data_IF_094424983247
#
_entry.id   IF_094424983247
#
_cell.length_a   1.000
_cell.length_b   1.000
_cell.length_c   1.000
_cell.angle_alpha   90.00
_cell.angle_beta   90.00
_cell.angle_gamma   90.00
#
_symmetry.space_group_name_H-M   'P 1'
#
loop_
_entity.id
_entity.type
_entity.pdbx_description
1 polymer ?
#
# COMPACT_ATOMS: atom_id res chain seq x y z
N UNK A 1 -1.91 -4.17 41.86
CA UNK A 1 -0.65 -3.40 41.67
C UNK A 1 0.06 -4.13 41.26
N UNK A 2 0.27 -5.14 41.06
CA UNK A 2 1.39 -6.06 40.54
C UNK A 2 1.81 -6.30 39.07
N UNK A 3 0.85 -5.51 38.25
CA UNK A 3 0.81 -5.80 36.42
C UNK A 3 1.44 -4.63 36.10
N UNK A 4 1.57 -3.67 36.96
CA UNK A 4 1.95 -2.31 35.95
C UNK A 4 3.97 -2.16 36.14
N UNK A 5 4.30 -2.89 37.51
CA UNK A 5 5.76 -3.54 37.37
C UNK A 5 6.00 -4.01 36.20
N UNK A 6 5.40 -4.95 35.24
CA UNK A 6 5.82 -5.65 34.39
C UNK A 6 6.30 -4.45 32.95
N UNK A 7 5.59 -3.38 33.39
CA UNK A 7 6.03 -2.73 32.21
C UNK A 7 7.23 -1.89 32.67
N UNK A 8 7.80 -1.88 33.38
CA UNK A 8 9.67 -1.35 33.72
C UNK A 8 10.19 -1.39 32.87
N UNK A 9 10.74 -0.49 32.07
CA UNK A 9 11.46 -0.69 30.50
C UNK A 9 13.27 -1.04 30.99
N UNK A 10 13.56 -2.17 30.52
CA UNK A 10 14.57 -2.59 30.01
C UNK A 10 15.46 -1.54 29.37
N UNK A 11 15.89 -0.75 30.35
CA UNK A 11 16.64 0.48 29.54
C UNK A 11 18.18 -0.43 29.54
N UNK A 12 18.63 -0.70 28.30
CA UNK A 12 19.86 -0.58 28.21
C UNK A 12 20.28 0.62 27.67
N UNK A 13 21.11 1.93 28.52
CA UNK A 13 21.73 3.03 28.10
C UNK A 13 22.45 2.67 27.51
N UNK A 14 21.68 3.63 25.96
CA UNK A 14 22.82 3.41 24.82
C UNK A 14 23.83 4.85 24.89
N UNK A 15 25.02 5.03 25.38
CA UNK A 15 25.98 6.02 25.96
C UNK A 15 26.03 6.71 24.35
N UNK A 16 25.91 8.03 23.65
CA UNK A 16 26.07 8.84 22.84
C UNK A 16 27.67 8.72 22.60
N UNK A 17 28.05 7.80 21.79
CA UNK A 17 29.44 7.98 21.52
C UNK A 17 29.74 8.53 20.16
N UNK A 18 30.68 9.29 19.43
CA UNK A 18 30.91 10.31 18.36
C UNK A 18 31.22 9.28 17.45
N UNK A 19 30.61 9.73 15.96
CA UNK A 19 30.90 9.22 15.08
C UNK A 19 32.36 9.77 14.67
N UNK A 20 33.22 8.88 14.44
CA UNK A 20 34.35 8.64 13.89
C UNK A 20 34.02 8.76 12.63
N UNK A 21 34.27 9.27 11.29
CA UNK A 21 34.30 9.24 9.65
C UNK A 21 35.72 7.60 9.82
N UNK A 22 35.22 6.92 8.81
CA UNK A 22 36.22 6.18 8.21
C UNK A 22 35.89 6.21 6.93
N UNK A 23 36.83 7.23 5.87
CA UNK A 23 37.23 6.42 4.72
C UNK A 23 38.04 5.47 4.92
N UNK A 24 37.69 4.26 4.20
CA UNK A 24 38.82 3.52 3.63
C UNK A 24 37.96 2.04 3.39
N UNK A 25 37.66 1.81 2.32
CA UNK A 25 37.46 0.53 1.47
C UNK A 25 37.71 1.13 0.37
N UNK A 26 38.22 -0.23 -0.26
CA UNK A 26 39.11 -0.52 -1.67
C UNK A 26 38.61 -0.60 -2.47
N UNK A 27 39.54 -0.18 -3.84
CA UNK A 27 38.42 -0.68 -5.04
C UNK A 27 38.33 -1.76 -5.36
N UNK A 28 37.30 -1.88 -5.92
CA UNK A 28 36.75 -3.49 -6.63
C UNK A 28 35.23 -3.06 -6.65
N UNK A 29 34.67 -1.99 -7.66
CA UNK A 29 33.31 -2.28 -7.45
C UNK A 29 32.58 -1.89 -9.33
N UNK A 30 31.99 -2.36 -9.72
CA UNK A 30 31.15 -1.51 -11.09
C UNK A 30 30.54 -0.79 -10.48
N UNK A 31 30.85 0.64 -11.18
CA UNK A 31 30.33 1.82 -10.44
C UNK A 31 28.51 1.71 -10.48
N UNK A 32 28.35 1.42 -9.76
CA UNK A 32 26.64 1.67 -9.25
C UNK A 32 26.02 2.57 -9.90
N UNK A 33 24.98 3.20 -10.72
CA UNK A 33 24.59 4.30 -10.93
C UNK A 33 23.79 5.08 -10.00
N UNK A 34 24.00 6.69 -10.12
CA UNK A 34 23.23 7.07 -8.52
C UNK A 34 22.29 6.73 -8.52
N UNK A 35 20.93 6.53 -9.03
CA UNK A 35 19.66 6.04 -8.94
C UNK A 35 19.53 4.38 -8.22
N UNK A 36 20.48 3.98 -8.94
CA UNK A 36 20.25 2.50 -8.36
C UNK A 36 20.58 2.73 -6.34
N UNK A 37 21.87 3.65 -6.42
CA UNK A 37 21.79 3.90 -5.11
C UNK A 37 20.47 4.42 -4.44
N UNK A 38 20.42 5.45 -4.99
CA UNK A 38 19.28 6.14 -4.14
C UNK A 38 18.01 4.67 -3.81
N UNK A 39 17.51 4.04 -4.80
CA UNK A 39 16.80 3.22 -4.57
C UNK A 39 17.10 2.09 -3.31
N UNK A 40 18.74 2.04 -3.40
CA UNK A 40 19.16 0.78 -2.33
C UNK A 40 18.86 1.86 -0.84
N UNK A 41 18.86 3.19 -0.77
CA UNK A 41 18.96 3.37 -0.08
C UNK A 41 17.23 3.87 0.70
N UNK A 42 16.62 4.04 -0.25
CA UNK A 42 14.96 4.23 0.39
C UNK A 42 14.31 2.48 0.40
N UNK A 43 15.05 1.70 0.21
CA UNK A 43 14.42 0.31 0.38
C UNK A 43 14.81 0.16 1.70
N UNK A 44 16.17 0.67 2.23
CA UNK A 44 16.86 0.17 3.67
C UNK A 44 16.20 0.95 4.37
N UNK A 45 15.36 2.13 4.04
CA UNK A 45 14.52 2.95 4.80
C UNK A 45 13.22 2.26 5.23
N UNK A 46 12.66 1.70 4.32
CA UNK A 46 11.46 1.09 4.25
C UNK A 46 11.81 0.01 5.13
N UNK A 47 12.54 -1.07 4.55
CA UNK A 47 13.30 -1.88 5.78
C UNK A 47 13.09 -2.04 7.40
N UNK A 48 14.11 -0.91 7.59
CA UNK A 48 14.25 -0.36 8.73
C UNK A 48 12.70 0.22 9.41
N UNK A 49 11.97 0.67 8.89
CA UNK A 49 10.97 1.01 9.36
C UNK A 49 9.57 -0.24 9.99
N UNK A 50 9.82 -1.08 8.65
CA UNK A 50 9.01 -2.12 9.36
C UNK A 50 9.52 -3.04 10.28
N UNK A 51 10.92 -3.05 11.00
CA UNK A 51 11.52 -3.26 11.70
C UNK A 51 11.66 -2.99 13.24
N UNK A 52 11.54 -1.49 12.94
CA UNK A 52 11.45 -1.00 13.93
C UNK A 52 9.66 -0.52 14.41
N UNK A 53 9.04 -1.09 13.77
CA UNK A 53 7.69 -0.67 14.03
C UNK A 53 7.07 -1.37 15.61
N UNK A 54 7.77 -2.04 16.53
CA UNK A 54 7.64 -2.16 17.61
C UNK A 54 8.16 -1.27 18.54
N UNK A 55 9.65 -0.94 18.51
CA UNK A 55 9.87 0.07 19.23
C UNK A 55 9.30 1.46 18.94
N UNK A 56 8.51 1.84 17.65
CA UNK A 56 7.97 3.18 17.74
C UNK A 56 6.66 2.90 19.08
N UNK A 57 5.75 1.74 18.60
CA UNK A 57 4.36 1.63 19.19
C UNK A 57 5.14 1.57 20.33
N UNK A 58 6.13 0.94 21.52
CA UNK A 58 6.40 0.68 22.50
C UNK A 58 6.65 2.03 22.93
N UNK A 59 7.55 2.95 22.64
CA UNK A 59 7.28 4.44 22.24
C UNK A 59 6.19 5.34 22.80
N UNK A 60 5.28 4.87 22.04
CA UNK A 60 3.86 5.60 22.03
C UNK A 60 3.30 5.44 23.39
N UNK A 61 3.58 4.49 23.78
CA UNK A 61 2.61 3.33 24.94
C UNK A 61 3.36 4.14 25.64
N UNK A 62 4.81 4.34 25.92
CA UNK A 62 5.48 4.99 27.36
C UNK A 62 5.33 6.42 27.44
N UNK A 63 4.88 7.72 26.16
CA UNK A 63 4.24 8.34 26.26
C UNK A 63 2.68 8.59 26.58
N UNK A 64 1.93 7.53 26.77
CA UNK A 64 0.78 7.48 27.09
C UNK A 64 0.61 7.04 28.85
N UNK A 65 1.84 6.22 29.19
CA UNK A 65 2.03 6.01 30.40
C UNK A 65 2.72 7.05 31.55
N UNK A 66 3.10 8.26 30.87
CA UNK A 66 3.77 9.23 30.87
C UNK A 66 3.11 10.73 31.20
N UNK A 67 2.06 10.06 30.10
CA UNK A 67 0.55 11.24 30.37
C UNK A 67 -0.14 10.87 31.66
N UNK A 68 -0.79 9.42 31.76
CA UNK A 68 -1.35 9.28 32.63
C UNK A 68 -1.24 9.14 33.77
N UNK A 69 0.50 8.99 34.41
CA UNK A 69 0.90 9.37 35.74
C UNK A 69 0.67 11.09 36.46
N UNK A 70 0.72 11.94 35.22
CA UNK A 70 1.25 13.56 35.93
C UNK A 70 -0.63 13.49 35.36
N UNK A 71 -1.66 12.92 35.98
CA UNK A 71 -3.48 13.05 36.06
C UNK A 71 -3.24 13.64 37.37
N UNK A 72 -4.38 14.04 37.60
CA UNK A 72 -4.68 13.86 38.83
C UNK A 72 -5.25 12.28 39.51
N UNK A 73 -4.85 12.10 41.27
CA UNK A 73 -5.49 11.18 41.55
C UNK A 73 -6.35 10.23 41.49
N UNK A 74 -7.57 11.48 41.83
CA UNK A 74 -9.00 11.20 41.50
C UNK A 74 -9.02 10.59 39.93
N UNK A 75 -8.61 11.68 39.18
CA UNK A 75 -8.69 10.95 37.48
C UNK A 75 -8.24 10.06 36.84
N UNK A 76 -7.16 9.34 37.84
CA UNK A 76 -5.87 8.04 37.39
C UNK A 76 -7.27 7.20 37.89
N UNK A 77 -7.99 7.24 38.91
CA UNK A 77 -9.07 6.22 39.63
C UNK A 77 -9.96 6.01 38.84
N UNK A 78 -10.64 7.14 38.00
CA UNK A 78 -11.34 7.23 37.16
C UNK A 78 -11.58 6.54 35.70
N UNK A 79 -10.30 5.97 35.57
CA UNK A 79 -9.96 5.64 34.39
C UNK A 79 -9.44 4.54 34.19
N UNK A 80 -8.93 4.08 35.81
CA UNK A 80 -8.33 2.62 36.56
C UNK A 80 -9.35 1.82 36.49
N UNK A 81 -9.07 0.17 36.30
CA UNK A 81 -8.21 -0.15 35.50
C UNK A 81 -7.97 -0.29 33.77
N UNK A 82 -9.21 0.04 33.62
CA UNK A 82 -9.71 0.14 32.15
C UNK A 82 -8.36 0.48 30.92
N UNK A 83 -8.14 1.58 31.69
CA UNK A 83 -6.79 2.69 30.60
C UNK A 83 -5.86 2.02 30.54
N UNK A 84 -5.05 1.37 31.81
CA UNK A 84 -4.34 0.35 32.16
C UNK A 84 -4.29 -1.10 31.89
N UNK A 85 -5.31 -1.62 31.34
CA UNK A 85 -5.79 -2.88 30.71
C UNK A 85 -5.24 -2.48 29.13
N UNK A 86 -5.93 -1.83 28.52
CA UNK A 86 -5.81 -1.21 27.21
C UNK A 86 -4.37 -1.27 26.66
N UNK A 87 -3.91 -0.32 27.66
CA UNK A 87 -2.51 -0.57 27.40
C UNK A 87 -1.21 -1.69 27.11
N UNK A 88 -1.47 -2.19 28.11
CA UNK A 88 -1.13 -3.50 27.90
C UNK A 88 -1.99 -4.98 26.80
N UNK A 89 -2.74 -4.82 26.24
CA UNK A 89 -3.54 -5.28 25.12
C UNK A 89 -2.90 -4.16 23.81
N UNK A 90 -2.58 -3.12 23.88
CA UNK A 90 -1.75 -2.20 22.98
C UNK A 90 -0.64 -2.78 22.50
N UNK A 91 0.10 -3.20 23.55
CA UNK A 91 1.46 -4.23 23.81
C UNK A 91 1.53 -5.30 22.97
N UNK A 92 0.31 -6.43 23.20
CA UNK A 92 0.61 -6.97 22.82
C UNK A 92 0.04 -7.27 21.11
N UNK A 93 -0.73 -6.70 20.96
CA UNK A 93 -1.51 -6.15 19.58
C UNK A 93 -0.21 -5.88 18.45
N UNK A 94 1.04 -4.76 19.18
CA UNK A 94 2.05 -4.07 18.37
C UNK A 94 2.92 -5.48 18.08
N UNK A 95 3.09 -6.34 19.31
CA UNK A 95 4.21 -7.82 18.93
C UNK A 95 3.53 -8.44 17.93
N UNK A 96 2.54 -8.39 18.03
CA UNK A 96 1.67 -9.49 16.67
C UNK A 96 1.74 -8.77 15.32
N UNK A 97 1.83 -7.14 15.28
CA UNK A 97 2.02 -7.05 14.11
C UNK A 97 3.41 -7.19 13.71
N UNK A 98 4.39 -6.85 14.54
CA UNK A 98 5.93 -7.09 14.59
C UNK A 98 6.11 -8.30 14.16
N UNK A 99 5.62 -9.73 14.31
CA UNK A 99 6.02 -10.15 13.83
C UNK A 99 5.39 -10.54 12.30
N UNK A 100 3.93 -10.48 12.14
CA UNK A 100 3.36 -10.38 10.31
C UNK A 100 4.43 -9.21 10.16
N UNK A 101 4.55 -8.39 10.06
CA UNK A 101 5.81 -7.68 9.04
C UNK A 101 7.19 -8.07 8.71
N UNK A 102 7.63 -9.20 10.35
CA UNK A 102 9.24 -9.70 9.96
C UNK A 102 8.78 -11.00 8.69
N UNK A 103 7.56 -11.75 8.96
CA UNK A 103 7.45 -12.45 8.04
C UNK A 103 7.34 -12.06 6.82
N UNK A 104 6.31 -10.71 6.28
CA UNK A 104 6.57 -10.33 5.01
C UNK A 104 7.93 -10.31 4.74
N UNK A 105 8.96 -9.44 5.47
CA UNK A 105 9.92 -9.32 4.62
C UNK A 105 11.09 -10.52 4.79
N UNK A 106 10.66 -11.46 5.73
CA UNK A 106 11.48 -13.12 5.71
C UNK A 106 10.79 -13.63 4.46
N UNK A 107 9.39 -13.52 3.77
CA UNK A 107 9.38 -14.02 2.61
C UNK A 107 9.34 -13.22 1.47
N UNK A 108 9.85 -12.29 1.42
CA UNK A 108 9.97 -11.23 0.27
C UNK A 108 11.65 -11.65 0.19
N UNK A 109 12.52 -11.90 1.49
CA UNK A 109 14.19 -12.15 0.68
C UNK A 109 14.27 -13.20 -0.50
N UNK A 110 13.13 -14.03 -0.19
CA UNK A 110 13.38 -14.98 -1.56
C UNK A 110 12.56 -14.92 -2.62
N UNK A 111 12.17 -13.79 -2.62
CA UNK A 111 11.52 -13.63 -4.12
C UNK A 111 12.56 -12.89 -5.10
N UNK A 112 13.42 -11.74 -3.94
CA UNK A 112 14.48 -10.85 -4.43
C UNK A 112 15.51 -11.64 -4.73
N UNK A 113 15.88 -12.43 -4.21
CA UNK A 113 17.08 -13.45 -4.35
C UNK A 113 18.10 -12.84 -3.88
N UNK A 114 19.23 -12.68 -4.74
CA UNK A 114 20.76 -12.01 -4.13
C UNK A 114 20.77 -10.47 -4.08
N UNK A 115 19.23 -9.99 -4.14
CA UNK A 115 19.31 -8.29 -3.79
C UNK A 115 19.79 -8.09 -2.21
N UNK A 116 20.95 -7.60 -2.24
CA UNK A 116 22.25 -7.49 -1.31
C UNK A 116 21.39 -6.45 -0.03
N UNK A 117 20.91 -5.59 -0.27
CA UNK A 117 20.31 -4.67 0.68
C UNK A 117 18.75 -5.50 1.48
N UNK A 118 18.25 -6.05 0.55
CA UNK A 118 16.88 -7.06 1.46
C UNK A 118 17.73 -8.05 2.41
N UNK A 119 18.40 -8.66 2.15
CA UNK A 119 19.32 -9.71 2.56
C UNK A 119 20.49 -9.07 3.71
N UNK A 120 20.72 -7.57 3.61
CA UNK A 120 21.28 -7.15 4.46
C UNK A 120 20.65 -6.24 5.82
N UNK A 121 19.04 -5.74 5.33
CA UNK A 121 18.23 -5.34 6.34
C UNK A 121 17.66 -6.72 7.01
N UNK A 122 17.30 -7.65 6.65
CA UNK A 122 16.79 -8.73 7.24
C UNK A 122 18.08 -9.10 8.84
N UNK A 123 19.55 -8.93 8.29
CA UNK A 123 20.77 -8.65 9.42
C UNK A 123 20.54 -8.29 9.95
N UNK A 124 20.01 -6.96 9.65
CA UNK A 124 20.31 -5.55 10.56
C UNK A 124 20.14 -5.75 12.36
N UNK A 125 21.21 -5.81 13.00
CA UNK A 125 21.36 -6.21 14.44
C UNK A 125 20.92 -4.66 15.04
N UNK A 126 21.17 -3.42 14.56
CA UNK A 126 21.08 -2.24 15.10
C UNK A 126 19.98 -1.94 14.47
N UNK A 127 18.79 -1.60 14.85
CA UNK A 127 17.82 -0.28 14.16
C UNK A 127 17.53 0.73 14.56
N UNK A 128 17.50 1.62 13.45
CA UNK A 128 18.13 3.09 13.69
C UNK A 128 16.33 3.48 13.65
N UNK A 129 16.45 4.73 14.74
CA UNK A 129 14.96 5.09 14.77
C UNK A 129 14.70 5.53 13.55
N UNK A 130 13.66 5.29 12.72
CA UNK A 130 12.61 5.92 11.77
C UNK A 130 11.81 6.67 11.86
N UNK A 131 11.91 7.76 10.75
CA UNK A 131 11.36 8.68 10.73
C UNK A 131 9.90 8.53 10.59
N UNK A 132 8.73 10.01 11.05
CA UNK A 132 7.43 9.59 11.04
C UNK A 132 6.51 9.17 9.46
N UNK A 133 7.33 10.03 8.89
CA UNK A 133 7.27 9.51 6.79
C UNK A 133 7.13 7.99 7.18
N UNK A 134 8.16 7.26 7.30
CA UNK A 134 8.30 5.63 6.61
C UNK A 134 7.25 5.22 7.86
N UNK A 135 7.29 5.41 9.26
CA UNK A 135 5.94 4.97 9.68
C UNK A 135 4.90 5.02 9.77
N UNK A 136 4.63 6.25 9.16
CA UNK A 136 3.16 6.19 8.20
C UNK A 136 3.13 5.24 7.16
N UNK A 137 4.08 5.25 6.35
CA UNK A 137 4.31 3.87 5.20
C UNK A 137 3.38 2.61 5.71
N UNK A 138 3.98 2.33 6.63
CA UNK A 138 3.99 0.70 7.31
C UNK A 138 2.57 0.63 8.29
N UNK A 139 2.11 1.68 8.87
CA UNK A 139 0.90 1.79 9.55
C UNK A 139 -0.42 2.19 8.15
N UNK A 140 -0.35 2.72 7.61
CA UNK A 140 -1.02 2.55 6.33
C UNK A 140 -1.12 1.24 5.28
N UNK A 141 0.38 0.67 5.39
CA UNK A 141 -0.01 -0.54 4.74
C UNK A 141 -0.71 -1.21 5.64
N UNK A 142 -0.60 -1.92 6.89
CA UNK A 142 -1.45 -2.45 7.44
C UNK A 142 -2.92 -2.30 7.17
N UNK A 143 -3.32 -1.27 7.11
CA UNK A 143 -4.67 -0.69 6.75
C UNK A 143 -5.12 -1.10 5.51
N UNK A 144 -4.10 -0.87 4.14
CA UNK A 144 -4.34 -1.75 3.31
C UNK A 144 -4.76 -3.57 2.94
N UNK A 145 -3.96 -3.83 4.10
CA UNK A 145 -3.68 -5.27 3.83
C UNK A 145 -5.34 -5.24 4.74
N UNK A 146 -6.02 -4.96 5.27
CA UNK A 146 -7.38 -4.89 5.89
C UNK A 146 -8.44 -4.36 4.63
N UNK A 147 -7.88 -3.22 3.70
CA UNK A 147 -8.64 -2.70 2.52
C UNK A 147 -9.14 -4.11 1.93
N UNK A 148 -7.87 -4.09 1.73
CA UNK A 148 -7.68 -4.97 -0.18
C UNK A 148 -7.59 -6.39 0.11
N UNK A 149 -7.44 -7.48 1.67
CA UNK A 149 -7.65 -8.50 1.69
C UNK A 149 -8.56 -9.28 3.39
N UNK A 150 -9.21 -8.25 3.39
CA UNK A 150 -10.17 -8.69 4.45
C UNK A 150 -11.40 -8.44 4.06
N UNK A 151 -12.06 -9.38 4.99
CA UNK A 151 -13.62 -9.19 4.78
C UNK A 151 -14.61 -7.97 5.29
N UNK A 152 -13.54 -6.92 6.31
CA UNK A 152 -13.85 -5.78 6.88
C UNK A 152 -13.55 -4.24 5.46
N UNK A 153 -12.43 -5.08 4.70
CA UNK A 153 -12.17 -3.78 3.42
C UNK A 153 -13.38 -4.15 1.98
N UNK A 154 -14.56 -5.58 2.07
CA UNK A 154 -14.95 -5.61 1.38
C UNK A 154 -16.12 -4.44 0.63
N UNK A 155 -16.25 -3.76 1.37
CA UNK A 155 -17.67 -2.50 1.01
C UNK A 155 -16.64 -1.26 0.44
N UNK A 156 -15.44 -1.32 0.82
CA UNK A 156 -14.51 -0.41 0.50
C UNK A 156 -14.33 -0.81 -1.17
N UNK A 157 -13.53 -1.85 -1.10
CA UNK A 157 -12.93 -2.39 -2.62
C UNK A 157 -14.07 -2.34 -3.66
N UNK A 158 -15.65 -2.96 -3.11
CA UNK A 158 -16.75 -3.27 -3.98
C UNK A 158 -17.02 -2.09 -4.47
N UNK A 159 -16.68 -0.65 -3.79
CA UNK A 159 -17.06 0.77 -3.97
C UNK A 159 -16.17 1.49 -5.12
N UNK A 160 -14.83 0.61 -5.26
CA UNK A 160 -13.36 1.13 -5.86
C UNK A 160 -13.45 0.57 -7.15
N UNK A 161 -14.12 -1.27 -7.15
CA UNK A 161 -13.52 -1.97 -8.41
C UNK A 161 -14.34 -2.38 -8.67
N UNK A 162 -15.89 -2.42 -8.55
CA UNK A 162 -17.12 -3.33 -9.17
C UNK A 162 -17.40 -2.32 -10.88
N UNK A 163 -17.25 -1.19 -10.58
CA UNK A 163 -17.99 -0.49 -11.89
C UNK A 163 -16.95 -1.05 -12.79
N UNK A 164 -15.55 -1.04 -12.67
CA UNK A 164 -14.45 -1.34 -13.80
C UNK A 164 -14.64 -3.01 -13.79
N UNK A 165 -15.09 -3.79 -13.01
CA UNK A 165 -14.88 -5.35 -13.54
C UNK A 165 -16.23 -5.53 -13.96
N UNK A 166 -17.71 -4.80 -13.75
CA UNK A 166 -18.50 -5.19 -14.61
C UNK A 166 -18.52 -4.17 -15.91
N UNK A 167 -17.87 -3.19 -16.21
CA UNK A 167 -17.72 -2.49 -17.44
C UNK A 167 -16.81 -3.81 -18.02
N UNK A 168 -15.70 -4.70 -17.89
CA UNK A 168 -15.07 -5.76 -18.24
C UNK A 168 -16.18 -6.67 -18.57
N UNK A 169 -16.46 -7.30 -18.02
CA UNK A 169 -17.63 -8.22 -18.01
C UNK A 169 -18.67 -7.64 -19.15
N UNK A 170 -19.56 -6.53 -19.34
CA UNK A 170 -19.98 -6.25 -20.33
C UNK A 170 -19.15 -5.99 -22.01
N UNK A 171 -18.07 -5.50 -21.68
CA UNK A 171 -17.32 -5.57 -23.01
C UNK A 171 -17.04 -6.64 -23.76
N UNK A 172 -16.47 -7.60 -22.68
CA UNK A 172 -15.87 -9.00 -22.83
C UNK A 172 -16.46 -9.93 -22.48
N UNK A 173 -17.96 -10.20 -23.08
CA UNK A 173 -18.74 -11.70 -22.15
C UNK A 173 -18.79 -12.88 -22.38
N UNK A 174 -17.74 -12.85 -23.36
CA UNK A 174 -17.34 -14.79 -23.54
C UNK A 174 -16.30 -14.75 -22.65
N UNK A 175 -16.06 -15.40 -21.98
CA UNK A 175 -14.84 -15.90 -20.67
C UNK A 175 -13.83 -16.88 -21.38
N UNK A 176 -14.45 -17.34 -22.39
CA UNK A 176 -13.37 -18.73 -23.17
C UNK A 176 -12.16 -17.96 -23.63
N UNK A 177 -12.64 -16.70 -24.17
CA UNK A 177 -11.50 -15.65 -25.37
C UNK A 177 -10.86 -14.25 -24.02
N UNK A 178 -11.24 -14.21 -22.85
CA UNK A 178 -10.89 -13.06 -22.01
C UNK A 178 -9.38 -13.50 -21.36
N UNK A 179 -8.86 -14.82 -21.40
CA UNK A 179 -7.53 -15.22 -21.55
C UNK A 179 -6.79 -14.58 -22.43
N UNK A 180 -7.00 -13.86 -23.56
CA UNK A 180 -6.32 -13.42 -24.41
C UNK A 180 -5.85 -11.69 -24.36
N UNK A 181 -7.34 -11.51 -23.75
CA UNK A 181 -6.93 -9.83 -23.55
C UNK A 181 -5.89 -9.68 -22.47
N UNK A 182 -4.99 -8.40 -22.57
CA UNK A 182 -3.99 -8.30 -22.12
C UNK A 182 -4.59 -7.15 -21.40
N UNK A 183 -4.67 -6.97 -20.03
CA UNK A 183 -4.71 -6.00 -19.22
C UNK A 183 -3.60 -5.46 -17.83
N UNK A 184 -3.11 -4.51 -18.05
CA UNK A 184 -2.16 -3.36 -17.26
C UNK A 184 -3.30 -2.88 -16.04
N UNK A 185 -2.43 -3.20 -15.08
CA UNK A 185 -3.13 -2.26 -13.90
C UNK A 185 -2.08 -1.76 -12.94
N UNK A 186 -1.56 -0.33 -13.68
CA UNK A 186 -0.86 0.52 -12.58
C UNK A 186 -1.09 0.60 -11.36
N UNK A 187 0.02 0.92 -10.58
CA UNK A 187 -0.12 1.13 -9.25
C UNK A 187 -1.33 -0.33 -8.39
N UNK A 188 -0.76 -0.73 -8.52
CA UNK A 188 -1.09 -2.16 -8.72
C UNK A 188 -1.53 -2.76 -6.95
N UNK A 189 -1.08 -2.07 -5.92
CA UNK A 189 -0.59 -2.04 -4.73
C UNK A 189 -0.48 -3.38 -4.11
N UNK A 190 -1.99 -3.86 -3.34
CA UNK A 190 -1.43 -5.35 -2.89
C UNK A 190 -1.46 -6.20 -3.73
N UNK A 191 -1.90 -5.87 -5.22
CA UNK A 191 -2.62 -7.16 -5.85
C UNK A 191 -4.01 -7.32 -5.98
N UNK A 192 -4.93 -6.95 -5.02
CA UNK A 192 -6.08 -7.38 -5.07
C UNK A 192 -7.45 -7.09 -6.31
N UNK A 193 -6.78 -6.33 -6.88
CA UNK A 193 -7.22 -5.94 -8.38
C UNK A 193 -7.01 -6.73 -9.71
N UNK A 194 -5.87 -6.80 -9.34
CA UNK A 194 -5.37 -7.67 -10.15
C UNK A 194 -5.99 -9.08 -10.58
N UNK A 195 -5.81 -9.27 -8.86
CA UNK A 195 -6.12 -11.01 -8.61
C UNK A 195 -7.70 -11.46 -9.16
N UNK A 196 -8.54 -10.32 -8.72
CA UNK A 196 -9.61 -9.96 -9.42
C UNK A 196 -10.01 -10.22 -10.38
N UNK A 197 -9.46 -9.54 -11.68
CA UNK A 197 -9.26 -9.94 -13.36
C UNK A 197 -9.04 -11.18 -13.71
N UNK A 198 -7.74 -11.51 -12.76
CA UNK A 198 -7.27 -12.79 -13.27
C UNK A 198 -8.66 -13.85 -12.69
N UNK A 199 -8.90 -13.70 -12.13
CA UNK A 199 -9.94 -14.71 -11.46
C UNK A 199 -11.42 -14.55 -12.20
N UNK A 200 -11.67 -13.34 -12.79
CA UNK A 200 -12.67 -13.37 -14.05
C UNK A 200 -11.94 -13.88 -15.60
N UNK A 201 -10.99 -14.60 -15.52
CA UNK A 201 -10.52 -15.33 -16.93
C UNK A 201 -9.05 -14.25 -17.71
N UNK A 202 -9.09 -12.77 -17.24
CA UNK A 202 -8.47 -12.18 -17.76
C UNK A 202 -6.80 -12.40 -18.25
N UNK A 203 -6.07 -11.61 -18.83
CA UNK A 203 -4.80 -12.03 -18.51
C UNK A 203 -3.89 -10.83 -18.01
N UNK A 204 -3.52 -10.61 -17.44
CA UNK A 204 -3.53 -9.35 -15.77
C UNK A 204 -1.89 -9.41 -15.63
N UNK A 205 -1.51 -7.91 -15.87
CA UNK A 205 -0.12 -7.37 -15.03
C UNK A 205 -0.61 -6.30 -14.28
N UNK A 206 0.18 -6.45 -13.13
CA UNK A 206 0.01 -5.33 -12.35
C UNK A 206 1.86 -4.44 -12.44
N UNK A 207 1.38 -3.51 -12.42
CA UNK A 207 2.76 -2.57 -12.15
C UNK A 207 2.74 -2.04 -10.59
N UNK A 208 3.71 -1.91 -9.74
CA UNK A 208 4.05 -1.10 -8.42
C UNK A 208 5.54 -1.06 -7.98
N UNK A 209 5.48 0.14 -7.56
CA UNK A 209 6.89 0.92 -7.18
C UNK A 209 7.23 0.80 -5.74
N UNK A 210 6.17 0.63 -5.15
CA UNK A 210 6.41 0.38 -3.63
C UNK A 210 6.84 -0.40 -2.85
N UNK A 211 8.11 -0.86 -2.85
CA UNK A 211 9.01 -2.00 -1.75
C UNK A 211 7.81 -2.52 -1.11
N UNK A 212 7.50 -1.70 0.03
CA UNK A 212 6.49 -2.35 0.86
C UNK A 212 5.21 -2.91 0.35
N UNK A 213 4.67 -2.37 -0.88
CA UNK A 213 3.54 -2.94 -1.45
C UNK A 213 4.08 -4.37 -2.09
N UNK A 214 4.72 -4.49 -2.76
CA UNK A 214 5.80 -5.18 -3.31
C UNK A 214 6.01 -6.56 -2.86
N UNK A 215 6.65 -6.45 -1.57
CA UNK A 215 6.66 -7.31 -0.33
C UNK A 215 5.77 -7.52 0.23
N UNK A 216 4.60 -7.05 0.38
CA UNK A 216 3.60 -7.28 1.01
C UNK A 216 2.37 -8.64 0.24
N UNK A 217 2.52 -7.98 -0.91
CA UNK A 217 1.54 -8.71 -2.17
C UNK A 217 2.16 -9.63 -2.49
N UNK A 218 3.53 -9.72 -2.50
CA UNK A 218 4.19 -11.45 -2.66
C UNK A 218 3.71 -12.13 -1.37
N UNK A 219 3.77 -11.41 -0.31
CA UNK A 219 3.85 -12.51 1.35
C UNK A 219 2.30 -13.08 1.21
N UNK A 220 1.00 -12.29 0.36
CA UNK A 220 -0.09 -12.18 0.54
C UNK A 220 -0.56 -13.30 -0.57
N UNK A 221 0.02 -13.24 -1.90
CA UNK A 221 -0.13 -13.94 -2.72
C UNK A 221 0.17 -15.22 -3.10
N UNK A 222 1.70 -15.39 -2.03
CA UNK A 222 2.59 -16.67 -2.94
C UNK A 222 2.64 -17.07 -1.19
N UNK A 223 2.67 -16.99 0.09
CA UNK A 223 2.99 -17.23 1.23
C UNK A 223 1.63 -17.99 2.01
N UNK A 224 0.62 -17.07 1.72
CA UNK A 224 -0.48 -17.44 2.38
C UNK A 224 -1.90 -18.60 1.53
N UNK A 225 -2.36 -19.50 1.79
CA UNK A 225 -2.59 -20.54 1.08
C UNK A 225 -4.13 -21.35 1.52
N UNK A 226 -4.34 -20.21 2.68
CA UNK A 226 -6.13 -20.56 3.11
C UNK A 226 -6.58 -19.17 3.50
N UNK A 227 -7.77 -18.68 3.05
CA UNK A 227 -8.61 -17.59 3.85
C UNK A 227 -8.69 -17.28 5.33
N UNK A 228 -8.71 -16.34 5.77
CA UNK A 228 -7.91 -16.09 7.48
C UNK A 228 -7.21 -16.48 7.91
N UNK A 229 -5.51 -16.93 7.09
CA UNK A 229 -4.93 -17.79 7.91
C UNK A 229 -4.08 -16.48 8.54
N UNK A 230 -3.72 -15.38 8.50
CA UNK A 230 -3.36 -14.40 8.67
C UNK A 230 -4.08 -13.06 9.78
N UNK A 231 -3.35 -12.90 10.29
CA UNK A 231 -4.23 -11.92 11.53
C UNK A 231 -3.42 -11.01 12.03
N UNK A 232 -3.99 -9.07 11.88
CA UNK A 232 -3.29 -8.17 12.38
C UNK A 232 -4.06 -7.29 12.88
N UNK A 233 -3.78 -6.06 13.67
CA UNK A 233 -4.47 -5.32 14.40
C UNK A 233 -4.00 -3.46 13.68
N UNK A 234 -4.70 -3.59 12.82
CA UNK A 234 -4.38 -2.56 11.63
C UNK A 234 -4.10 -0.60 12.52
N UNK A 235 -5.30 -0.93 13.24
CA UNK A 235 -5.63 0.25 14.17
C UNK A 235 -5.04 0.77 15.46
N UNK A 236 -4.36 -0.09 15.80
CA UNK A 236 -3.77 -0.18 17.20
C UNK A 236 -2.87 1.03 17.51
N UNK A 237 -2.51 1.56 16.62
CA UNK A 237 -1.24 3.10 16.82
C UNK A 237 -2.42 4.12 16.16
N UNK A 238 -3.52 4.36 16.13
CA UNK A 238 -4.76 5.00 15.78
C UNK A 238 -5.21 5.52 17.28
N UNK A 239 -4.92 6.25 17.70
CA UNK A 239 -4.54 6.87 19.04
C UNK A 239 -5.97 8.15 19.68
N UNK A 240 -6.54 8.38 18.09
CA UNK A 240 -7.68 9.70 18.19
C UNK A 240 -8.19 8.79 17.33
N UNK A 241 -10.14 9.86 17.31
CA UNK A 241 -11.34 9.03 17.13
C UNK A 241 -11.93 7.71 16.73
N UNK A 242 -11.23 7.21 18.22
CA UNK A 242 -11.94 5.88 18.22
C UNK A 242 -13.28 6.11 19.31
N UNK A 243 -13.97 5.34 19.14
CA UNK A 243 -15.30 5.12 20.04
C UNK A 243 -15.08 4.31 21.43
N UNK A 244 -14.16 3.25 20.68
CA UNK A 244 -14.29 2.20 22.32
C UNK A 244 -12.38 1.75 22.39
N UNK A 245 -12.12 1.45 23.40
CA UNK A 245 -10.43 0.34 22.96
C UNK A 245 -10.96 -0.57 21.98
N UNK A 246 -12.01 -1.25 22.48
CA UNK A 246 -12.47 -2.40 21.34
C UNK A 246 -12.06 -2.36 19.91
N UNK A 247 -12.65 -1.00 19.49
CA UNK A 247 -12.63 -0.85 18.28
C UNK A 247 -11.52 -0.54 17.43
N UNK A 248 -10.46 0.04 18.62
CA UNK A 248 -9.09 0.46 17.91
C UNK A 248 -8.50 -1.25 18.46
N UNK A 249 -8.69 -1.82 19.02
CA UNK A 249 -7.52 -3.04 19.19
C UNK A 249 -8.13 -3.86 19.02
N UNK A 250 -8.96 -3.90 17.89
CA UNK A 250 -9.78 -5.39 17.09
C UNK A 250 -8.96 -6.11 15.89
N UNK A 251 -9.25 -7.32 15.87
CA UNK A 251 -8.31 -7.89 15.18
C UNK A 251 -8.79 -8.25 13.94
N UNK A 252 -8.40 -8.14 12.68
CA UNK A 252 -8.67 -8.30 11.51
C UNK A 252 -7.91 -9.48 10.71
N UNK A 253 -8.78 -10.61 10.39
CA UNK A 253 -8.08 -11.49 9.70
C UNK A 253 -8.31 -11.42 7.98
N UNK A 254 -6.94 -11.87 7.56
CA UNK A 254 -6.43 -11.98 6.01
C UNK A 254 -6.14 -13.26 5.47
N UNK A 255 -5.71 -13.42 4.28
CA UNK A 255 -6.69 -12.92 3.16
C UNK A 255 -8.25 -13.68 3.43
N UNK A 256 -9.10 -12.59 2.87
CA UNK A 256 -10.68 -13.16 2.59
C UNK A 256 -10.76 -14.19 1.99
N UNK A 257 -9.89 -14.24 1.23
CA UNK A 257 -10.00 -15.53 0.18
C UNK A 257 -8.95 -16.24 -0.20
N UNK A 258 -8.38 -17.66 -0.75
CA UNK A 258 -7.68 -18.08 -0.92
C UNK A 258 -6.67 -17.27 -2.31
N UNK A 259 -6.01 -17.06 -1.60
CA UNK A 259 -4.88 -16.47 -2.92
C UNK A 259 -4.42 -17.11 -3.93
N UNK A 260 -4.53 -17.98 -3.95
CA UNK A 260 -3.64 -19.15 -4.92
C UNK A 260 -4.58 -19.46 -6.29
N UNK A 261 -3.94 -19.26 -7.34
CA UNK A 261 -4.86 -19.93 -8.69
C UNK A 261 -4.31 -21.17 -8.96
N UNK A 262 -5.29 -21.48 -10.01
CA UNK A 262 -4.99 -22.59 -10.67
C UNK A 262 -4.09 -22.40 -11.36
N UNK A 263 -3.27 -24.15 -11.23
CA UNK A 263 -2.02 -24.18 -12.48
C UNK A 263 -2.14 -23.96 -13.53
N UNK A 264 -3.41 -24.79 -14.47
CA UNK A 264 -4.01 -25.30 -15.47
C UNK A 264 -4.80 -23.68 -16.26
N UNK A 265 -4.81 -22.81 -15.64
CA UNK A 265 -6.12 -21.65 -16.08
C UNK A 265 -4.71 -21.46 -17.33
N UNK A 266 -5.91 -20.59 -18.72
CA UNK A 266 -5.13 -20.39 -19.50
C UNK A 266 -4.81 -18.78 -19.50
N UNK A 267 -5.08 -17.78 -18.70
CA UNK A 267 -5.03 -16.81 -18.13
C UNK A 267 -3.33 -16.41 -17.27
N UNK A 268 -2.87 -15.16 -17.61
CA UNK A 268 -1.23 -15.00 -16.88
C UNK A 268 -2.14 -13.68 -15.95
N UNK A 269 -1.09 -14.29 -15.04
CA UNK A 269 -0.83 -13.35 -13.71
C UNK A 269 0.61 -13.24 -13.54
N UNK A 270 1.03 -11.86 -13.56
CA UNK A 270 2.31 -11.60 -13.42
C UNK A 270 2.10 -9.71 -12.51
N UNK A 271 3.26 -9.63 -11.62
CA UNK A 271 3.44 -8.72 -10.95
C UNK A 271 4.69 -7.89 -11.86
N UNK A 272 5.00 -6.51 -12.22
CA UNK A 272 5.85 -5.78 -12.26
C UNK A 272 6.74 -4.71 -11.53
N UNK A 273 7.64 -4.68 -10.76
CA UNK A 273 8.14 -4.07 -9.90
C UNK A 273 8.78 -2.85 -10.31
N UNK A 274 8.66 -1.50 -10.33
CA UNK A 274 9.13 -0.61 -10.74
C UNK A 274 8.38 0.67 -11.01
N UNK A 275 8.70 1.87 -11.31
CA UNK A 275 8.27 3.11 -11.87
C UNK A 275 7.55 2.92 -13.54
N UNK A 276 5.94 3.35 -12.86
CA UNK A 276 5.14 3.19 -14.31
C UNK A 276 5.87 3.95 -15.61
N UNK A 277 6.38 4.91 -15.63
CA UNK A 277 7.37 5.47 -17.02
C UNK A 277 8.13 4.63 -17.52
N UNK A 278 9.02 4.55 -16.54
CA UNK A 278 10.60 3.41 -16.53
C UNK A 278 10.07 1.99 -17.12
N UNK A 279 8.94 1.01 -16.30
CA UNK A 279 8.95 -0.25 -16.55
C UNK A 279 7.98 -0.30 -17.70
N UNK A 280 7.50 0.61 -18.32
CA UNK A 280 6.42 0.79 -19.81
C UNK A 280 7.32 1.29 -21.02
N UNK A 281 8.39 1.80 -20.49
CA UNK A 281 8.96 2.10 -21.40
C UNK A 281 9.11 1.72 -22.95
N UNK A 282 9.76 0.51 -23.10
CA UNK A 282 9.48 0.01 -23.87
C UNK A 282 8.14 -0.79 -24.43
N UNK A 283 7.44 -0.40 -23.81
CA UNK A 283 5.96 -0.88 -24.81
C UNK A 283 5.50 -0.27 -25.66
N UNK A 284 4.70 -0.68 -26.82
CA UNK A 284 4.30 0.40 -27.72
C UNK A 284 3.06 -0.97 -27.96
N UNK A 285 1.41 -0.25 -27.84
CA UNK A 285 0.34 -0.80 -28.36
C UNK A 285 0.16 -2.51 -28.47
N UNK A 286 0.56 -2.36 -27.01
CA UNK A 286 0.99 -3.71 -26.17
C UNK A 286 -0.58 -4.75 -25.66
N UNK A 287 -1.14 -3.69 -24.91
CA UNK A 287 -2.18 -3.75 -24.17
C UNK A 287 -3.73 -3.53 -24.82
N UNK A 288 -4.28 -4.55 -24.74
CA UNK A 288 -6.00 -3.90 -24.74
C UNK A 288 -6.63 -3.04 -24.16
N UNK A 289 -6.00 -3.07 -23.10
CA UNK A 289 -7.24 -2.36 -21.84
C UNK A 289 -5.82 -2.11 -20.52
N UNK A 290 -5.65 -0.42 -20.05
CA UNK A 290 -5.28 0.03 -19.14
C UNK A 290 -5.89 0.41 -18.20
N UNK A 291 -6.02 -0.13 -16.58
CA UNK A 291 -6.73 -0.37 -15.65
C UNK A 291 -6.19 1.16 -14.44
N UNK A 292 -6.44 1.96 -14.30
CA UNK A 292 -6.24 3.07 -13.30
C UNK A 292 -6.81 3.04 -12.40
N UNK A 293 -6.58 2.87 -10.56
CA UNK A 293 -7.67 2.72 -9.84
C UNK A 293 -6.82 4.10 -8.45
N UNK A 294 -7.51 5.24 -8.33
CA UNK A 294 -6.42 5.72 -7.08
C UNK A 294 -4.78 5.63 -7.75
N UNK A 295 -4.67 5.98 -8.82
CA UNK A 295 -3.20 6.17 -9.37
C UNK A 295 -2.67 7.52 -10.33
N UNK A 296 -3.60 7.75 -10.95
CA UNK A 296 -3.01 9.35 -12.35
C UNK A 296 -2.57 9.94 -11.41
N UNK A 297 -2.97 10.47 -10.09
CA UNK A 297 -2.48 11.26 -8.78
C UNK A 297 -1.33 11.17 -8.11
N UNK A 298 -0.94 9.86 -8.64
CA UNK A 298 0.54 9.45 -7.78
C UNK A 298 1.56 10.03 -9.14
N UNK A 299 1.45 10.78 -10.23
CA UNK A 299 2.13 10.86 -11.48
C UNK A 299 2.57 12.48 -10.50
N UNK A 300 4.52 12.66 -10.88
CA UNK A 300 4.37 13.96 -10.56
C UNK A 300 4.57 14.91 -11.90
N UNK A 301 4.54 14.75 -13.17
CA UNK A 301 3.18 14.94 -14.16
C UNK A 301 2.28 14.09 -14.76
N UNK A 302 1.35 14.18 -14.78
CA UNK A 302 -0.16 13.21 -15.00
C UNK A 302 0.09 13.36 -16.52
N UNK A 303 0.55 14.38 -17.09
CA UNK A 303 0.73 14.21 -18.68
C UNK A 303 1.40 13.29 -19.21
N UNK A 304 2.69 13.16 -18.75
CA UNK A 304 3.60 11.67 -18.77
C UNK A 304 2.97 10.62 -18.58
N UNK A 305 1.70 10.37 -17.93
CA UNK A 305 1.34 8.92 -17.67
C UNK A 305 0.11 8.60 -18.88
N UNK A 306 -0.65 9.73 -19.04
CA UNK A 306 -1.55 10.37 -20.18
C UNK A 306 -0.72 9.46 -21.19
N UNK A 307 0.29 10.09 -21.63
CA UNK A 307 1.45 10.19 -22.94
C UNK A 307 1.50 8.23 -23.10
N UNK A 308 2.00 7.97 -21.95
CA UNK A 308 2.60 6.40 -21.71
C UNK A 308 1.56 5.76 -21.83
N UNK A 309 0.05 5.55 -21.51
CA UNK A 309 -1.51 5.03 -21.68
C UNK A 309 -1.22 5.02 -23.07
N UNK A 310 -1.35 5.95 -23.81
CA UNK A 310 -1.36 6.23 -24.90
C UNK A 310 -0.71 5.37 -26.21
N UNK A 311 0.48 5.40 -25.68
CA UNK A 311 1.46 5.27 -26.44
C UNK A 311 1.39 3.35 -26.03
N UNK A 312 1.10 2.81 -24.65
CA UNK A 312 0.80 1.25 -24.64
C UNK A 312 0.21 0.96 -24.88
N UNK A 313 -1.17 1.34 -25.32
CA UNK A 313 -2.55 0.72 -25.47
C UNK A 313 -2.73 0.44 -27.22
N UNK A 314 -2.77 -0.67 -27.63
CA UNK A 314 -3.33 -0.52 -28.85
C UNK A 314 -4.15 0.33 -29.62
N UNK A 315 -4.43 0.13 -30.58
CA UNK A 315 -5.68 0.73 -31.87
C UNK A 315 -7.12 0.00 -31.26
N UNK A 316 -7.72 0.97 -30.92
CA UNK A 316 -8.65 0.59 -30.05
C UNK A 316 -9.19 0.06 -28.80
N UNK A 317 -7.91 0.24 -28.26
CA UNK A 317 -7.51 -0.41 -26.91
C UNK A 317 -8.39 0.47 -26.29
N UNK A 318 -8.93 0.34 -24.39
CA UNK A 318 -9.18 0.83 -23.37
C UNK A 318 -8.48 1.29 -22.32
N UNK A 319 -9.22 2.26 -21.95
CA UNK A 319 -8.43 3.00 -20.57
C UNK A 319 -9.37 3.34 -20.12
N UNK A 320 -9.48 2.76 -18.85
CA UNK A 320 -10.66 2.71 -17.45
C UNK A 320 -9.87 3.69 -16.17
N UNK A 321 -10.83 4.32 -16.08
CA UNK A 321 -10.04 5.36 -14.91
C UNK A 321 -10.90 5.47 -13.66
N UNK A 322 -10.79 5.44 -12.23
CA UNK A 322 -11.21 5.93 -11.06
C UNK A 322 -10.69 6.37 -10.23
N UNK A 323 -10.69 7.53 -9.82
CA UNK A 323 -9.91 7.92 -8.49
C UNK A 323 -10.11 9.89 -8.30
N UNK A 324 -9.44 10.12 -7.13
CA UNK A 324 -9.58 11.31 -7.03
C UNK A 324 -8.40 11.72 -7.52
N UNK A 325 -8.30 13.39 -7.46
CA UNK A 325 -6.91 13.95 -7.68
C UNK A 325 -6.39 14.53 -6.76
N UNK A 326 -5.56 13.85 -5.90
CA UNK A 326 -5.26 14.61 -4.60
C UNK A 326 -3.81 14.81 -4.91
N UNK A 327 -3.04 14.18 -6.12
CA UNK A 327 -1.68 15.08 -6.26
C UNK A 327 -0.82 14.70 -5.13
N UNK A 328 0.17 13.73 -5.47
CA UNK A 328 0.83 13.23 -4.23
C UNK A 328 2.64 14.18 -4.16
N UNK A 329 2.44 14.82 -5.02
CA UNK A 329 3.81 15.46 -5.07
C UNK A 329 3.40 17.07 -4.95
N UNK A 330 1.95 17.60 -4.55
CA UNK A 330 1.62 19.15 -4.74
C UNK A 330 2.61 20.16 -3.52
N UNK A 331 2.38 21.16 -3.41
CA UNK A 331 3.12 22.11 -2.98
C UNK A 331 4.41 21.94 -3.28
N UNK A 332 4.69 21.38 -4.01
CA UNK A 332 6.10 21.75 -4.77
C UNK A 332 6.77 20.42 -3.78
N UNK A 333 6.46 19.51 -3.35
CA UNK A 333 7.28 18.33 -2.83
C UNK A 333 8.14 17.92 -3.97
N UNK A 334 8.31 18.31 -5.19
CA UNK A 334 9.07 17.48 -6.51
C UNK A 334 8.79 18.69 -7.42
N UNK A 335 10.13 18.69 -8.11
CA UNK A 335 10.44 19.46 -9.29
C UNK A 335 9.35 19.01 -10.13
N UNK A 336 9.30 19.80 -11.17
CA UNK A 336 7.90 19.35 -12.23
C UNK A 336 6.45 19.06 -12.17
N UNK A 337 6.72 19.00 -10.79
CA UNK A 337 4.78 18.51 -10.20
C UNK A 337 4.23 20.05 -10.70
N UNK A 338 2.97 19.07 -11.59
CA UNK A 338 2.00 19.68 -11.96
C UNK A 338 0.38 19.30 -11.58
N UNK A 339 -0.23 20.18 -10.84
CA UNK A 339 -1.38 19.69 -10.24
C UNK A 339 -2.63 20.45 -10.85
N UNK A 340 -3.33 19.61 -12.12
CA UNK A 340 -4.43 20.19 -13.09
C UNK A 340 -5.63 19.38 -12.52
N UNK A 341 -6.51 20.58 -12.58
CA UNK A 341 -8.37 20.03 -12.95
C UNK A 341 -8.62 19.41 -13.68
N UNK A 342 -9.76 18.43 -13.14
CA UNK A 342 -10.33 17.40 -13.67
C UNK A 342 -10.26 17.58 -15.12
N UNK A 343 -11.10 18.81 -15.82
CA UNK A 343 -11.15 19.27 -16.87
C UNK A 343 -10.63 19.24 -17.61
N UNK A 344 -9.03 19.48 -17.42
CA UNK A 344 -7.98 19.96 -18.34
C UNK A 344 -7.07 18.55 -18.51
N UNK A 345 -7.57 17.97 -17.93
CA UNK A 345 -6.72 16.22 -17.94
C UNK A 345 -7.79 15.49 -18.74
N UNK A 346 -9.32 15.95 -19.05
CA UNK A 346 -10.26 15.76 -20.29
C UNK A 346 -10.27 16.02 -21.44
N UNK A 347 -9.59 17.16 -21.23
CA UNK A 347 -9.20 17.96 -22.72
C UNK A 347 -7.79 17.02 -22.84
N UNK A 348 -6.76 17.65 -21.97
CA UNK A 348 -5.75 16.93 -22.71
C UNK A 348 -5.90 15.21 -23.28
N UNK A 349 -6.51 14.11 -22.34
CA UNK A 349 -6.65 13.35 -23.07
C UNK A 349 -7.60 12.89 -24.51
N UNK A 350 -8.69 14.08 -24.39
CA UNK A 350 -9.25 14.02 -25.97
C UNK A 350 -7.95 14.41 -26.83
N UNK A 351 -7.36 15.57 -26.89
CA UNK A 351 -6.24 16.07 -27.54
C UNK A 351 -5.26 15.13 -28.31
N UNK A 352 -4.82 14.05 -27.01
CA UNK A 352 -3.93 12.85 -27.34
C UNK A 352 -5.35 11.71 -28.11
N UNK A 353 -6.12 12.13 -29.34
CA UNK A 353 -6.67 10.59 -29.98
C UNK A 353 -7.89 9.95 -28.90
N UNK A 354 -8.36 10.12 -27.91
CA UNK A 354 -9.15 9.25 -26.94
C UNK A 354 -10.41 9.84 -27.42
N UNK A 355 -11.04 8.99 -27.78
CA UNK A 355 -12.30 8.90 -27.78
C UNK A 355 -13.68 8.73 -25.97
N UNK A 356 -14.19 9.34 -25.59
CA UNK A 356 -14.57 9.07 -24.12
C UNK A 356 -16.18 8.47 -24.73
N UNK A 357 -16.41 7.28 -24.11
CA UNK A 357 -17.38 6.04 -24.22
C UNK A 357 -18.17 6.23 -22.64
N UNK A 358 -17.40 7.11 -21.60
CA UNK A 358 -18.60 7.33 -20.21
C UNK A 358 -17.38 8.21 -19.62
N UNK A 359 -17.74 9.18 -19.67
CA UNK A 359 -17.61 10.25 -17.96
C UNK A 359 -18.28 10.59 -17.04
N UNK A 360 -18.01 10.17 -15.81
CA UNK A 360 -18.69 10.33 -14.95
C UNK A 360 -18.03 11.21 -13.95
N UNK A 361 -18.83 12.07 -13.59
CA UNK A 361 -18.50 13.30 -12.63
C UNK A 361 -18.75 13.24 -11.56
N UNK A 362 -18.69 13.71 -10.29
CA UNK A 362 -19.49 13.91 -8.78
C UNK A 362 -20.96 13.63 -8.58
N UNK A 363 -21.90 12.85 -9.69
CA UNK A 363 -22.97 12.48 -9.50
C UNK A 363 -23.34 10.71 -8.81
N UNK A 364 -22.02 10.45 -8.59
CA UNK A 364 -22.37 8.94 -8.66
C UNK A 364 -23.14 8.55 -7.10
N UNK A 365 -24.29 7.53 -7.13
CA UNK A 365 -24.89 7.50 -6.22
C UNK A 365 -23.93 6.79 -4.62
N UNK A 366 -22.68 6.46 -5.35
CA UNK A 366 -22.00 5.81 -4.54
C UNK A 366 -20.85 6.04 -4.35
N UNK A 367 -20.66 7.11 -3.42
CA UNK A 367 -18.93 7.99 -3.17
C UNK A 367 -17.83 6.75 -2.69
N UNK A 368 -16.52 7.22 -3.04
CA UNK A 368 -15.84 6.15 -2.84
C UNK A 368 -15.30 6.09 -1.11
N UNK A 369 -15.57 5.20 -0.79
CA UNK A 369 -14.65 4.80 0.49
C UNK A 369 -13.50 4.43 0.32
N UNK A 370 -11.97 5.73 1.54
CA UNK A 370 -10.75 5.29 1.48
C UNK A 370 -10.04 4.95 2.73
N UNK A 371 -9.41 4.21 2.69
CA UNK A 371 -8.97 4.10 4.01
C UNK A 371 -9.86 4.21 5.13
N UNK A 372 -11.22 3.31 4.92
CA UNK A 372 -12.74 3.60 6.14
C UNK A 372 -12.18 2.70 6.75
N UNK A 373 -12.01 3.34 8.19
CA UNK A 373 -12.38 2.92 9.40
C UNK A 373 -13.74 2.91 9.46
N UNK A 374 -14.72 2.05 9.44
CA UNK A 374 -16.28 1.84 10.32
C UNK A 374 -16.44 2.27 11.70
N UNK A 375 -15.47 1.69 12.07
CA UNK A 375 -15.62 2.01 13.51
C UNK A 375 -14.59 3.27 14.12
N UNK A 376 -14.81 4.14 13.23
CA UNK A 376 -13.75 5.33 14.11
C UNK A 376 -15.10 6.31 13.56
N UNK A 377 -14.57 7.98 14.92
CA UNK A 377 -15.46 8.95 14.37
C UNK A 377 -15.35 9.97 12.88
N UNK A 378 -14.23 9.49 12.48
CA UNK A 378 -13.46 9.90 10.86
C UNK A 378 -13.31 8.75 10.12
N UNK A 379 -13.73 8.98 9.11
CA UNK A 379 -13.53 8.29 7.58
C UNK A 379 -13.14 9.16 6.63
N UNK A 380 -12.67 9.08 5.53
CA UNK A 380 -12.64 10.22 4.51
C UNK A 380 -13.42 9.04 3.33
N UNK A 381 -13.90 10.06 2.19
CA UNK A 381 -14.95 9.15 1.00
C UNK A 381 -15.15 10.62 -0.09
N UNK A 382 -14.67 10.25 -1.09
CA UNK A 382 -14.29 10.63 -2.28
C UNK A 382 -14.84 10.77 -3.88
N UNK A 383 -15.59 12.07 -4.01
CA UNK A 383 -16.26 12.00 -5.18
C UNK A 383 -15.72 11.42 -6.45
N UNK A 384 -14.88 10.46 -6.43
CA UNK A 384 -14.34 10.41 -7.50
C UNK A 384 -14.72 10.50 -9.11
N UNK A 385 -13.74 11.23 -10.08
CA UNK A 385 -13.81 10.70 -11.47
C UNK A 385 -13.46 9.41 -11.94
N UNK A 386 -14.36 9.00 -13.17
CA UNK A 386 -14.46 8.06 -13.39
C UNK A 386 -14.75 8.23 -14.98
N UNK A 387 -14.19 7.49 -16.02
CA UNK A 387 -14.36 7.77 -17.33
C UNK A 387 -13.98 6.06 -17.74
N UNK A 388 -14.49 5.97 -18.96
CA UNK A 388 -13.72 4.60 -20.03
C UNK A 388 -13.62 5.32 -21.46
N UNK A 389 -12.50 5.50 -22.01
CA UNK A 389 -11.75 5.98 -23.44
C UNK A 389 -11.60 4.71 -23.95
N UNK A 390 -11.44 5.12 -25.03
CA UNK A 390 -11.07 4.44 -26.31
C UNK A 390 -9.86 5.05 -27.52
N UNK A 391 -8.43 4.59 -27.08
CA UNK A 391 -7.54 5.20 -28.41
C UNK A 391 -8.45 4.68 -29.55
N UNK A 392 -8.07 5.81 -30.46
CA UNK A 392 -8.49 5.63 -31.99
C UNK A 392 -7.47 5.57 -32.33
#
# INVERSE_FOLDING_TARGET
MDKVEELKPEVEEISCDEVENRDDIGEGSTSVSQNEHDEIIATEKVLNAMLFYRRYGITRIQMSITSYQKLSKEQQAALSPAYQYHLVKMKECIIHNQKVLREIIECGVSMFGDDFALRAAVQMTQLRPSSDHYMSKVRSTLKQIMRDWSGEGKTERESCYNDTIQILRQLFPDKENRSTIEVLVPGAGLGRLVWELVAEGFSVQGNEFSILMLLTSNFILNKCKQANECKIYPFVLDTCNNWSYADQLRPVSFPDVCPVMPDDRPNKFSMCAGDFLEAMKNDKERWDVVITVFFIDTAINVLDYIDTIHKILKKGGLWINFGPLTFHFADGEAEGAIELPYDSIIQYITKKNFRFERDERANRSNPALYACNQKSMLYYQYNCGFFVCTKL
#
